data_IF_330003281320
#
_entry.id   IF_330003281320
#
_cell.length_a   1.000
_cell.length_b   1.000
_cell.length_c   1.000
_cell.angle_alpha   90.00
_cell.angle_beta   90.00
_cell.angle_gamma   90.00
#
_symmetry.space_group_name_H-M   'P 1'
#
loop_
_entity.id
_entity.type
_entity.pdbx_description
1 polymer ?
#
# COMPACT_ATOMS: atom_id res chain seq x y z
N UNK A 1 0.29 -27.16 -44.85
CA UNK A 1 -0.53 -28.43 -44.16
C UNK A 1 -1.60 -27.68 -43.02
N UNK A 2 -2.83 -28.04 -42.46
CA UNK A 2 -3.46 -27.51 -41.56
C UNK A 2 -3.62 -29.01 -40.78
N UNK A 3 -3.44 -28.44 -39.81
CA UNK A 3 -3.97 -29.95 -38.25
C UNK A 3 -4.97 -29.33 -38.04
N UNK A 4 -6.35 -30.56 -37.90
CA UNK A 4 -7.23 -30.05 -37.53
C UNK A 4 -7.16 -30.65 -36.16
N UNK A 5 -8.06 -30.56 -34.66
CA UNK A 5 -8.51 -30.75 -33.79
C UNK A 5 -9.81 -31.45 -33.58
N UNK A 6 -10.17 -32.45 -33.73
CA UNK A 6 -11.97 -32.45 -33.28
C UNK A 6 -11.67 -32.95 -32.06
N UNK A 7 -12.93 -32.17 -31.73
CA UNK A 7 -13.36 -32.19 -30.26
C UNK A 7 -14.89 -32.72 -29.86
N UNK A 8 -15.61 -32.95 -29.24
CA UNK A 8 -17.10 -33.64 -28.86
C UNK A 8 -17.97 -32.20 -28.67
N UNK A 9 -19.29 -32.09 -29.17
CA UNK A 9 -19.91 -30.96 -28.66
C UNK A 9 -20.34 -30.89 -27.30
N UNK A 10 -20.00 -32.03 -26.28
CA UNK A 10 -20.18 -31.84 -24.93
C UNK A 10 -18.92 -30.83 -24.40
N UNK A 11 -17.85 -31.44 -24.82
CA UNK A 11 -16.55 -30.56 -24.49
C UNK A 11 -16.61 -28.56 -25.33
N UNK A 12 -17.03 -29.04 -26.24
CA UNK A 12 -17.39 -27.54 -26.89
C UNK A 12 -17.99 -26.58 -26.03
N UNK A 13 -19.41 -27.27 -25.38
CA UNK A 13 -20.11 -26.59 -25.08
C UNK A 13 -19.81 -26.12 -23.46
N UNK A 14 -18.82 -27.22 -23.01
CA UNK A 14 -18.05 -26.80 -21.62
C UNK A 14 -16.86 -26.02 -21.25
N UNK A 15 -16.56 -25.77 -22.73
CA UNK A 15 -15.75 -24.44 -22.86
C UNK A 15 -16.07 -23.32 -23.14
N UNK A 16 -17.04 -22.95 -23.91
CA UNK A 16 -18.17 -21.94 -24.08
C UNK A 16 -18.82 -21.20 -22.74
N UNK A 17 -19.20 -22.50 -21.84
CA UNK A 17 -20.04 -21.84 -21.08
C UNK A 17 -19.28 -21.23 -19.38
N UNK A 18 -17.71 -21.55 -19.49
CA UNK A 18 -16.69 -21.32 -18.83
C UNK A 18 -16.24 -19.83 -19.14
N UNK A 19 -16.54 -19.55 -20.53
CA UNK A 19 -16.29 -17.93 -21.14
C UNK A 19 -17.57 -17.19 -21.28
N UNK A 20 -18.52 -17.83 -20.67
CA UNK A 20 -19.90 -16.71 -20.20
C UNK A 20 -19.50 -15.35 -19.28
N UNK A 21 -19.07 -14.46 -20.09
CA UNK A 21 -18.90 -12.82 -19.22
C UNK A 21 -17.33 -12.09 -19.79
N UNK A 22 -17.42 -12.98 -19.97
CA UNK A 22 -15.66 -12.53 -20.77
C UNK A 22 -15.51 -12.50 -22.09
N UNK A 23 -15.29 -10.88 -22.60
CA UNK A 23 -14.75 -11.09 -23.84
C UNK A 23 -13.61 -11.92 -24.59
N UNK A 24 -13.24 -13.01 -24.29
CA UNK A 24 -12.15 -13.80 -24.79
C UNK A 24 -13.03 -14.55 -25.85
N UNK A 25 -11.62 -15.13 -26.49
CA UNK A 25 -11.99 -16.16 -27.83
C UNK A 25 -11.60 -17.47 -26.97
N UNK A 26 -12.46 -18.53 -28.29
CA UNK A 26 -11.57 -20.07 -27.29
C UNK A 26 -10.60 -20.33 -27.22
N UNK A 27 -9.59 -20.12 -28.31
CA UNK A 27 -8.24 -20.13 -28.39
C UNK A 27 -7.39 -19.39 -27.46
N UNK A 28 -8.28 -18.49 -26.55
CA UNK A 28 -7.57 -17.83 -25.50
C UNK A 28 -7.70 -18.48 -24.16
N UNK A 29 -8.19 -19.55 -24.41
CA UNK A 29 -8.86 -20.47 -23.26
C UNK A 29 -8.12 -21.40 -22.85
N UNK A 30 -8.18 -22.31 -24.48
CA UNK A 30 -7.24 -23.49 -24.63
C UNK A 30 -6.07 -23.13 -24.00
N UNK A 31 -5.14 -21.83 -24.62
CA UNK A 31 -4.18 -21.14 -24.45
C UNK A 31 -3.70 -20.99 -23.00
N UNK A 32 -4.90 -20.54 -22.01
CA UNK A 32 -4.80 -20.33 -20.42
C UNK A 32 -4.80 -21.76 -19.86
N UNK A 33 -5.81 -22.59 -19.75
CA UNK A 33 -5.31 -24.09 -19.58
C UNK A 33 -4.03 -24.55 -20.05
N UNK A 34 -3.69 -24.96 -21.43
CA UNK A 34 -2.76 -25.42 -21.41
C UNK A 34 -1.40 -24.94 -20.57
N UNK A 35 -0.98 -23.73 -20.05
CA UNK A 35 -0.02 -22.56 -19.47
C UNK A 35 -0.16 -23.15 -17.80
N UNK A 36 -1.60 -23.11 -17.66
CA UNK A 36 -1.61 -23.40 -16.16
C UNK A 36 -1.60 -25.24 -15.99
N UNK A 37 -1.94 -26.40 -16.98
CA UNK A 37 -1.69 -27.75 -16.39
C UNK A 37 -0.53 -28.17 -17.18
N UNK A 38 -0.09 -27.28 -17.87
CA UNK A 38 1.52 -28.00 -18.51
C UNK A 38 2.38 -28.67 -17.15
N UNK A 39 2.83 -29.60 -16.78
CA UNK A 39 3.71 -30.36 -16.07
C UNK A 39 5.15 -29.94 -16.23
N UNK A 40 5.23 -29.42 -17.33
CA UNK A 40 6.66 -28.68 -17.51
C UNK A 40 6.88 -27.33 -17.81
N UNK A 41 6.07 -26.37 -17.86
CA UNK A 41 6.51 -25.08 -17.67
C UNK A 41 6.49 -24.26 -16.56
N UNK A 42 8.20 -24.01 -15.84
CA UNK A 42 8.19 -23.17 -15.18
C UNK A 42 7.40 -21.97 -15.07
N UNK A 43 6.66 -21.64 -14.01
CA UNK A 43 5.62 -20.34 -14.03
C UNK A 43 6.01 -19.32 -14.99
N UNK A 44 5.41 -19.10 -15.34
CA UNK A 44 5.97 -17.70 -16.19
C UNK A 44 6.21 -16.59 -15.34
N UNK A 45 7.38 -16.56 -15.20
CA UNK A 45 7.65 -15.16 -14.53
C UNK A 45 6.53 -14.09 -14.39
N UNK A 46 5.15 -14.26 -14.07
CA UNK A 46 4.58 -12.58 -12.79
C UNK A 46 5.94 -12.78 -12.59
N UNK A 47 6.12 -10.96 -13.25
CA UNK A 47 7.35 -10.20 -12.18
C UNK A 47 6.63 -10.26 -10.69
N UNK A 48 7.14 -11.12 -10.12
CA UNK A 48 6.74 -11.02 -8.32
C UNK A 48 7.17 -10.20 -8.26
N UNK A 49 7.20 -8.86 -8.24
CA UNK A 49 7.10 -7.36 -7.41
C UNK A 49 7.72 -7.74 -6.58
N UNK A 50 8.75 -8.15 -6.26
CA UNK A 50 10.13 -8.11 -5.08
C UNK A 50 9.42 -7.29 -4.24
N UNK A 51 8.83 -7.36 -2.61
CA UNK A 51 8.73 -6.56 -1.69
C UNK A 51 9.74 -5.73 -1.46
N UNK A 52 9.33 -4.44 -1.83
CA UNK A 52 10.24 -3.58 -1.26
C UNK A 52 10.37 -3.15 0.47
N UNK A 53 11.93 -3.53 0.50
CA UNK A 53 12.35 -3.76 1.80
C UNK A 53 13.07 -2.12 2.38
N UNK A 54 13.02 -1.57 1.13
CA UNK A 54 13.89 -0.39 1.40
C UNK A 54 13.56 0.41 3.09
N UNK A 55 14.46 0.68 3.55
CA UNK A 55 14.71 1.29 4.95
C UNK A 55 15.53 2.76 4.14
N UNK A 56 15.10 3.91 5.39
CA UNK A 56 15.39 5.12 5.57
C UNK A 56 16.19 5.51 7.11
N UNK A 57 17.41 6.18 6.48
CA UNK A 57 18.11 6.46 8.08
C UNK A 57 17.43 7.73 8.49
N UNK A 58 17.04 8.07 9.40
CA UNK A 58 16.64 9.24 10.45
C UNK A 58 17.13 9.05 11.95
N UNK A 59 17.87 10.17 12.31
CA UNK A 59 18.28 10.05 13.67
C UNK A 59 19.50 9.52 13.81
N UNK A 60 20.17 8.68 12.77
CA UNK A 60 21.42 7.72 12.48
C UNK A 60 20.64 6.41 13.09
N UNK A 61 18.90 6.19 13.00
CA UNK A 61 18.45 5.22 12.84
C UNK A 61 17.73 4.53 11.66
N UNK A 62 17.81 3.51 10.95
CA UNK A 62 17.35 2.84 9.88
C UNK A 62 16.05 2.12 10.28
N UNK A 63 14.75 2.90 9.62
CA UNK A 63 13.30 2.56 9.44
C UNK A 63 13.03 2.51 8.02
N UNK A 64 11.68 1.25 8.52
CA UNK A 64 10.93 0.84 7.20
C UNK A 64 9.99 1.92 7.16
N UNK A 65 9.41 2.41 5.57
CA UNK A 65 8.63 3.44 5.08
C UNK A 65 7.59 3.60 6.37
N UNK A 66 6.78 2.88 6.59
CA UNK A 66 5.97 3.26 8.27
C UNK A 66 6.37 3.88 9.01
N UNK A 67 7.54 3.49 9.76
CA UNK A 67 8.07 4.12 11.29
C UNK A 67 8.63 5.10 11.06
N UNK A 68 8.99 5.47 10.02
CA UNK A 68 9.98 6.44 9.43
C UNK A 68 8.88 7.45 9.38
N UNK A 69 8.00 7.49 8.56
CA UNK A 69 6.89 8.63 9.13
C UNK A 69 6.51 8.21 10.03
N UNK A 70 5.86 7.38 11.18
CA UNK A 70 5.79 7.75 12.65
C UNK A 70 7.03 8.42 13.14
N UNK A 71 8.19 8.11 13.14
CA UNK A 71 9.04 8.73 13.84
C UNK A 71 9.55 10.07 13.77
N UNK A 72 9.27 10.46 12.08
CA UNK A 72 9.69 11.80 11.97
C UNK A 72 8.47 12.68 12.31
N UNK A 73 7.01 12.20 12.56
CA UNK A 73 5.97 13.05 12.98
C UNK A 73 6.32 13.12 14.55
N UNK A 74 6.87 12.04 15.67
CA UNK A 74 6.85 12.24 16.47
C UNK A 74 8.02 13.23 16.86
N UNK A 75 8.92 13.40 16.22
CA UNK A 75 10.08 14.77 15.87
C UNK A 75 9.50 16.06 15.94
N UNK A 76 8.83 16.19 14.78
CA UNK A 76 8.14 17.47 14.48
C UNK A 76 7.16 18.05 15.46
N UNK A 77 6.20 17.10 16.18
CA UNK A 77 5.91 17.33 17.11
C UNK A 77 6.41 18.06 18.51
N UNK A 78 7.48 17.20 18.82
CA UNK A 78 8.17 17.12 20.11
C UNK A 78 9.20 18.54 20.05
N UNK A 79 9.27 18.92 18.27
CA UNK A 79 10.20 19.91 18.73
C UNK A 79 9.69 20.99 18.46
N UNK A 80 8.54 21.50 18.01
CA UNK A 80 7.38 22.30 17.63
C UNK A 80 7.26 23.15 18.89
N UNK A 81 6.99 22.06 20.08
CA UNK A 81 5.78 22.40 20.74
C UNK A 81 4.40 22.27 20.62
N UNK A 82 3.25 22.46 21.51
CA UNK A 82 2.11 22.31 21.40
C UNK A 82 1.50 22.19 19.90
N UNK A 83 1.78 22.06 19.04
CA UNK A 83 1.37 21.43 17.40
C UNK A 83 -0.03 20.92 17.97
N UNK A 84 -0.90 21.91 17.23
CA UNK A 84 -2.21 21.33 16.49
C UNK A 84 -2.84 20.01 15.90
N UNK A 85 -3.47 19.68 15.57
CA UNK A 85 -3.66 18.63 14.20
C UNK A 85 -3.78 19.80 13.06
N UNK A 86 -4.76 21.05 13.35
CA UNK A 86 -4.56 21.56 12.23
C UNK A 86 -2.96 22.26 11.62
N UNK A 87 -2.22 22.96 12.24
CA UNK A 87 -1.06 22.74 11.85
C UNK A 87 -0.51 22.07 11.13
N UNK A 88 -0.64 20.49 11.66
CA UNK A 88 -0.13 19.35 11.51
C UNK A 88 -0.37 18.87 9.89
N UNK A 89 -1.64 19.25 9.83
CA UNK A 89 -2.56 18.61 8.68
C UNK A 89 -1.93 19.66 7.41
N UNK A 90 -1.77 21.29 8.16
CA UNK A 90 -1.38 22.04 6.79
C UNK A 90 0.44 21.88 6.33
N UNK A 91 0.89 20.95 7.11
CA UNK A 91 2.56 20.73 6.93
C UNK A 91 2.36 19.45 5.69
N UNK A 92 1.35 18.13 6.44
CA UNK A 92 1.01 16.90 6.06
C UNK A 92 -0.15 16.79 5.47
N UNK A 93 -1.13 17.35 4.32
CA UNK A 93 -1.79 17.43 3.83
C UNK A 93 -2.18 15.49 3.28
N UNK A 94 -3.40 15.36 3.56
CA UNK A 94 -4.09 14.01 2.79
C UNK A 94 -3.22 13.82 1.65
N UNK A 95 -3.44 14.46 0.68
CA UNK A 95 -2.69 14.38 -0.35
C UNK A 95 -0.98 13.50 -1.07
N UNK A 96 -0.26 13.41 0.35
CA UNK A 96 0.95 13.27 0.14
C UNK A 96 0.53 11.72 0.46
N UNK A 97 -0.32 10.95 1.49
CA UNK A 97 -0.49 9.68 1.10
C UNK A 97 -1.33 8.88 0.27
N UNK A 98 -2.46 9.71 -0.08
CA UNK A 98 -3.13 9.33 -0.97
C UNK A 98 -4.72 8.95 -0.19
N UNK A 99 -5.16 8.10 -0.21
CA UNK A 99 -6.65 7.80 -0.14
C UNK A 99 -6.79 7.24 1.59
N UNK A 100 -6.00 6.77 2.31
CA UNK A 100 -6.11 7.29 3.85
C UNK A 100 -5.51 8.04 4.46
N UNK A 101 -4.49 9.16 4.18
CA UNK A 101 -4.40 10.51 4.28
C UNK A 101 -2.61 9.90 5.38
N UNK A 102 -2.05 10.99 5.79
CA UNK A 102 -0.65 10.77 6.10
C UNK A 102 -1.17 10.49 7.98
N UNK A 103 -2.09 11.15 8.51
CA UNK A 103 -3.00 10.47 9.91
C UNK A 103 -4.19 11.01 10.09
N UNK A 104 -4.86 10.69 11.15
CA UNK A 104 -6.00 11.22 11.25
C UNK A 104 -6.46 11.26 13.08
N UNK A 105 -7.64 11.76 13.45
CA UNK A 105 -7.99 12.03 14.48
C UNK A 105 -8.43 10.46 15.15
N UNK A 106 -7.52 9.66 16.95
CA UNK A 106 -7.83 9.31 17.27
C UNK A 106 -8.53 9.13 18.20
N UNK A 107 -9.70 8.45 18.82
CA UNK A 107 -10.93 8.52 19.30
C UNK A 107 -10.57 7.23 20.10
N UNK A 108 -10.26 6.85 21.38
CA UNK A 108 -10.15 5.48 21.75
C UNK A 108 -12.19 4.74 21.77
N UNK A 109 -12.06 3.67 21.41
CA UNK A 109 -13.28 2.91 21.33
C UNK A 109 -14.02 3.38 20.63
N UNK A 110 -14.17 4.76 19.77
CA UNK A 110 -14.90 5.31 18.73
C UNK A 110 -15.46 4.14 17.67
N UNK A 111 -16.27 4.18 17.22
CA UNK A 111 -16.94 3.40 16.26
C UNK A 111 -16.72 3.92 14.79
N UNK A 112 -16.35 5.26 14.72
CA UNK A 112 -16.33 6.25 13.28
C UNK A 112 -14.71 5.41 13.17
N UNK A 113 -13.86 5.25 14.01
CA UNK A 113 -12.10 4.74 13.30
C UNK A 113 -12.39 3.39 12.68
N UNK A 114 -12.96 3.19 12.05
CA UNK A 114 -13.27 1.97 11.23
C UNK A 114 -11.35 1.68 9.99
N UNK A 115 -10.56 2.21 10.41
CA UNK A 115 -9.17 2.12 9.81
C UNK A 115 -8.00 1.93 10.59
N UNK A 116 -8.62 0.96 11.30
CA UNK A 116 -7.85 0.43 12.89
C UNK A 116 -6.57 -0.12 12.70
N UNK A 117 -6.93 -1.02 11.23
CA UNK A 117 -5.65 -1.91 10.82
C UNK A 117 -4.56 -0.72 9.95
N UNK A 118 -5.17 -0.33 9.59
CA UNK A 118 -4.38 1.21 8.45
C UNK A 118 -4.11 2.19 8.76
N UNK A 119 -3.85 1.92 11.04
CA UNK A 119 -3.07 2.76 11.36
C UNK A 119 -2.42 2.68 12.66
N UNK A 120 -1.56 3.21 13.13
CA UNK A 120 -1.05 2.83 14.38
C UNK A 120 -1.37 3.18 15.32
N UNK A 121 -2.10 2.20 16.30
CA UNK A 121 -3.51 2.69 17.33
C UNK A 121 -2.64 2.04 18.60
N UNK A 122 -1.67 1.65 18.47
CA UNK A 122 -0.81 0.98 20.00
C UNK A 122 -0.95 2.18 21.39
N UNK A 123 -1.18 2.56 22.44
CA UNK A 123 -0.79 3.69 23.07
C UNK A 123 0.58 4.26 23.18
N UNK A 124 1.48 3.22 22.96
CA UNK A 124 3.14 3.89 22.61
C UNK A 124 3.38 4.23 21.27
N UNK A 125 2.48 4.35 19.97
CA UNK A 125 2.65 4.83 18.63
C UNK A 125 1.84 5.70 18.98
N UNK A 126 0.94 6.14 19.60
CA UNK A 126 -0.14 7.20 19.18
C UNK A 126 0.55 8.83 19.49
N UNK A 127 0.78 9.81 18.64
CA UNK A 127 1.37 11.36 18.98
C UNK A 127 0.18 12.22 19.68
N UNK A 128 0.45 12.62 20.56
CA UNK A 128 -0.44 13.83 21.64
C UNK A 128 0.16 15.06 20.89
N UNK A 129 -1.13 15.42 20.17
CA UNK A 129 -1.15 17.20 20.12
C UNK A 129 -1.74 17.79 21.09
N UNK A 130 -1.69 19.27 20.89
CA UNK A 130 -2.55 20.01 21.93
C UNK A 130 -3.91 20.03 22.03
N UNK A 131 -4.48 19.58 21.09
CA UNK A 131 -6.32 19.75 20.75
C UNK A 131 -6.63 18.14 20.62
N UNK A 132 -5.89 17.11 20.38
CA UNK A 132 -6.20 15.50 19.92
C UNK A 132 -5.37 14.69 20.07
N UNK A 133 -5.23 13.58 19.90
CA UNK A 133 -4.91 12.46 19.76
C UNK A 133 -4.65 12.01 18.43
N UNK A 134 -3.64 11.68 17.55
CA UNK A 134 -3.43 11.29 16.33
C UNK A 134 -3.12 9.41 16.08
N UNK A 135 -3.38 9.16 15.12
CA UNK A 135 -2.92 7.57 14.82
C UNK A 135 -2.15 8.16 13.18
N UNK A 136 -0.86 7.83 13.36
CA UNK A 136 -0.34 7.69 12.10
C UNK A 136 -0.55 6.58 10.85
N UNK A 137 -0.70 6.21 9.65
CA UNK A 137 -0.99 5.72 8.57
C UNK A 137 0.24 4.92 8.61
N UNK A 138 -0.26 3.65 9.01
CA UNK A 138 1.16 2.57 8.18
C UNK A 138 1.20 1.95 6.87
N UNK A 139 0.32 2.08 6.12
CA UNK A 139 0.39 2.52 4.51
C UNK A 139 0.89 3.15 3.21
N UNK A 140 2.42 2.62 3.99
CA UNK A 140 3.36 3.66 2.47
C UNK A 140 3.99 2.44 1.56
N UNK A 141 3.96 2.94 0.28
CA UNK A 141 5.15 2.20 -0.29
C UNK A 141 5.78 3.17 -1.62
N UNK A 142 6.70 2.99 -2.32
CA UNK A 142 7.55 3.67 -2.95
C UNK A 142 7.67 4.67 -3.64
N UNK A 143 5.84 4.74 -4.19
CA UNK A 143 5.19 5.61 -4.69
C UNK A 143 4.54 6.77 -4.33
N UNK A 144 4.76 7.02 -2.71
CA UNK A 144 3.72 7.52 -1.85
C UNK A 144 4.74 8.30 -1.26
N UNK A 145 6.23 7.28 -0.53
CA UNK A 145 6.85 7.32 0.47
C UNK A 145 8.55 8.86 -0.01
N UNK A 146 8.61 8.67 -1.22
CA UNK A 146 9.17 9.69 -1.29
C UNK A 146 8.18 11.46 -1.37
N UNK A 147 6.92 11.82 -1.27
CA UNK A 147 5.77 12.85 -0.87
C UNK A 147 6.11 12.90 0.51
N UNK A 148 6.09 12.37 1.47
CA UNK A 148 6.38 12.47 2.82
C UNK A 148 7.67 13.49 2.85
N UNK A 149 8.72 12.30 2.17
CA UNK A 149 10.70 12.75 2.90
C UNK A 149 10.79 13.98 2.28
N UNK A 150 10.12 14.07 0.92
CA UNK A 150 10.40 15.86 0.59
C UNK A 150 9.40 17.20 1.30
N UNK A 151 8.35 16.68 2.00
CA UNK A 151 7.87 17.52 2.89
C UNK A 151 8.47 17.73 4.15
N UNK A 152 8.75 16.49 4.97
CA UNK A 152 9.85 17.08 6.27
C UNK A 152 11.00 17.11 5.58
N UNK A 153 11.94 17.11 4.70
CA UNK A 153 13.02 17.75 4.09
C UNK A 153 12.82 19.49 4.19
N UNK A 154 12.07 19.84 3.53
CA UNK A 154 11.26 21.30 3.61
C UNK A 154 11.22 21.98 4.41
N UNK A 155 10.92 21.20 5.82
CA UNK A 155 10.78 21.48 7.37
C UNK A 155 12.61 20.49 7.82
N UNK A 156 13.39 20.91 7.54
CA UNK A 156 14.95 20.61 7.88
C UNK A 156 14.70 19.45 8.55
N UNK A 157 14.17 18.29 8.20
CA UNK A 157 14.87 16.92 8.84
C UNK A 157 14.91 15.78 7.67
N UNK A 158 16.20 16.16 8.07
CA UNK A 158 17.24 15.02 7.26
C UNK A 158 17.00 13.65 7.21
N UNK A 159 16.79 13.25 6.03
CA UNK A 159 16.46 11.63 6.11
C UNK A 159 17.15 10.98 4.44
N UNK A 160 17.86 9.76 5.08
CA UNK A 160 18.57 9.45 3.80
C UNK A 160 18.50 8.04 3.77
N UNK A 161 18.87 7.32 2.75
CA UNK A 161 18.22 6.46 1.86
C UNK A 161 19.62 5.70 1.86
#
# INVERSE_FOLDING_TARGET
MIHTINISNETYNKLESLIQGFSDTPEKVINRLIDNFSPHQKPKNQNLKRRDYTKYIFNSHPYPKNRLVLMVLKQIVNDKQNMSFKELKSMFPKTIQGSFGVFDKFEEGSKAFNNQRRFFTKPEELIKLSDTNIAVCNQWGSGNIQKFINVAKKYNYKIDN
#
